data_IF_206308520098
#
_entry.id   IF_206308520098
#
_cell.length_a   1.000
_cell.length_b   1.000
_cell.length_c   1.000
_cell.angle_alpha   90.00
_cell.angle_beta   90.00
_cell.angle_gamma   90.00
#
_symmetry.space_group_name_H-M   'P 1'
#
loop_
_entity.id
_entity.type
_entity.pdbx_description
1 polymer ?
2 non-polymer ?
3 non-polymer ?
4 non-polymer ?
5 water ?
#
# COMPACT_ATOMS: atom_id res chain seq x y z
N UNK A 22 20.04 -1.25 -3.84
CA UNK A 22 18.64 -1.80 -3.96
C UNK A 22 17.79 -1.00 -4.95
N UNK A 23 17.08 -1.73 -5.81
CA UNK A 23 16.15 -1.13 -6.76
C UNK A 23 14.73 -1.67 -6.56
N UNK A 24 13.76 -0.98 -7.15
CA UNK A 24 12.36 -1.36 -7.04
C UNK A 24 12.16 -2.71 -7.73
N UNK A 25 11.48 -3.63 -7.05
CA UNK A 25 11.04 -4.87 -7.68
C UNK A 25 9.99 -4.55 -8.77
N UNK A 26 10.01 -5.32 -9.88
CA UNK A 26 9.04 -5.18 -10.98
C UNK A 26 7.58 -5.28 -10.51
N UNK A 27 6.77 -4.24 -10.72
CA UNK A 27 5.37 -4.29 -10.27
C UNK A 27 4.54 -5.36 -11.01
N UNK A 28 4.95 -5.72 -12.24
CA UNK A 28 4.15 -6.65 -13.05
C UNK A 28 4.25 -8.10 -12.58
N UNK A 29 5.26 -8.38 -11.76
CA UNK A 29 5.42 -9.70 -11.11
C UNK A 29 4.71 -9.85 -9.75
N UNK A 30 4.05 -8.77 -9.33
CA UNK A 30 3.32 -8.71 -8.06
C UNK A 30 1.84 -8.92 -8.25
N UNK A 31 1.19 -9.30 -7.17
CA UNK A 31 -0.25 -9.29 -7.13
C UNK A 31 -0.72 -8.54 -5.88
N UNK A 32 -1.56 -7.53 -6.08
CA UNK A 32 -2.17 -6.76 -5.00
C UNK A 32 -3.56 -7.28 -4.68
N UNK A 33 -3.81 -7.46 -3.38
CA UNK A 33 -5.13 -7.71 -2.80
C UNK A 33 -5.31 -6.71 -1.67
N UNK A 34 -6.55 -6.44 -1.28
CA UNK A 34 -6.79 -5.53 -0.18
C UNK A 34 -7.99 -5.98 0.62
N UNK A 35 -8.06 -5.53 1.87
CA UNK A 35 -9.17 -5.89 2.74
C UNK A 35 -10.47 -5.24 2.23
N UNK A 36 -10.34 -4.09 1.56
CA UNK A 36 -11.46 -3.32 1.03
C UNK A 36 -10.95 -2.62 -0.23
N UNK A 37 -11.76 -2.58 -1.28
CA UNK A 37 -11.38 -1.84 -2.49
C UNK A 37 -12.65 -1.39 -3.17
N UNK A 38 -12.63 -0.16 -3.67
CA UNK A 38 -13.76 0.35 -4.41
C UNK A 38 -13.69 -0.24 -5.83
N UNK A 39 -14.86 -0.55 -6.43
CA UNK A 39 -14.91 -1.06 -7.82
C UNK A 39 -14.31 -0.06 -8.82
N UNK A 40 -13.95 -0.53 -10.02
CA UNK A 40 -13.33 0.30 -11.05
C UNK A 40 -14.33 1.31 -11.61
N UNK A 41 -14.26 2.54 -11.07
CA UNK A 41 -15.11 3.63 -11.51
C UNK A 41 -14.30 4.68 -12.29
N UNK A 42 -13.16 4.28 -12.84
CA UNK A 42 -12.27 5.21 -13.50
C UNK A 42 -11.27 5.87 -12.55
N UNK A 43 -10.04 5.35 -12.60
CA UNK A 43 -8.90 5.79 -11.78
C UNK A 43 -8.93 5.38 -10.33
N UNK A 44 -10.04 4.78 -9.90
CA UNK A 44 -10.10 4.12 -8.59
C UNK A 44 -11.13 2.98 -8.69
N UNK A 45 -11.15 2.04 -7.75
CA UNK A 45 -10.23 2.00 -6.61
C UNK A 45 -9.71 0.58 -6.38
N UNK A 46 -9.55 -0.19 -7.45
CA UNK A 46 -9.06 -1.58 -7.32
C UNK A 46 -7.66 -1.60 -6.69
N UNK A 47 -7.46 -2.54 -5.77
CA UNK A 47 -6.09 -2.78 -5.23
C UNK A 47 -5.02 -2.75 -6.34
N UNK A 48 -5.29 -3.37 -7.49
CA UNK A 48 -4.26 -3.50 -8.51
C UNK A 48 -3.81 -2.15 -9.10
N UNK A 49 -4.63 -1.10 -8.94
CA UNK A 49 -4.25 0.24 -9.40
C UNK A 49 -3.09 0.84 -8.56
N UNK A 50 -2.84 0.28 -7.38
CA UNK A 50 -1.69 0.71 -6.58
C UNK A 50 -0.35 0.25 -7.16
N UNK A 51 -0.36 -0.68 -8.14
CA UNK A 51 0.89 -1.23 -8.68
C UNK A 51 0.89 -1.30 -10.21
N UNK A 52 0.22 -0.34 -10.88
CA UNK A 52 0.14 -0.35 -12.39
C UNK A 52 1.08 0.65 -13.03
N UNK A 53 1.94 1.23 -12.20
CA UNK A 53 2.89 2.22 -12.69
C UNK A 53 2.23 3.49 -13.18
N UNK A 54 1.05 3.81 -12.64
CA UNK A 54 0.31 5.01 -13.05
C UNK A 54 0.00 5.90 -11.88
N UNK A 55 0.56 7.11 -11.86
CA UNK A 55 0.30 8.01 -10.73
C UNK A 55 -1.14 8.50 -10.68
N UNK A 56 -1.85 8.38 -11.80
CA UNK A 56 -3.22 8.88 -11.80
C UNK A 56 -4.28 7.85 -11.43
N UNK A 57 -3.88 6.59 -11.23
CA UNK A 57 -4.84 5.56 -10.77
C UNK A 57 -4.51 5.14 -9.33
N UNK A 58 -5.54 4.86 -8.54
CA UNK A 58 -5.33 4.62 -7.13
C UNK A 58 -6.18 3.48 -6.61
N UNK A 59 -5.63 2.74 -5.65
CA UNK A 59 -6.42 1.87 -4.79
C UNK A 59 -7.17 2.81 -3.88
N UNK A 60 -8.42 2.51 -3.58
CA UNK A 60 -9.18 3.31 -2.60
C UNK A 60 -10.03 2.31 -1.86
N UNK A 61 -10.13 2.44 -0.54
CA UNK A 61 -11.02 1.55 0.19
C UNK A 61 -12.45 1.70 -0.34
N UNK A 62 -13.29 0.68 -0.13
CA UNK A 62 -14.65 0.70 -0.66
C UNK A 62 -15.47 1.75 0.11
N UNK A 63 -16.29 2.48 -0.63
CA UNK A 63 -17.25 3.41 -0.03
C UNK A 63 -18.64 3.17 -0.67
N UNK A 64 -19.67 3.88 -0.21
CA UNK A 64 -21.08 3.56 -0.58
C UNK A 64 -21.47 2.05 -0.54
N UNK A 65 -21.57 1.46 0.68
CA UNK A 65 -21.27 2.10 1.95
C UNK A 65 -19.77 2.06 2.29
N UNK A 66 -19.34 3.01 3.11
CA UNK A 66 -17.98 3.08 3.60
C UNK A 66 -17.62 1.80 4.38
N UNK A 67 -16.42 1.29 4.13
CA UNK A 67 -15.87 0.24 4.97
C UNK A 67 -14.79 0.89 5.83
N UNK A 68 -15.06 0.96 7.14
CA UNK A 68 -14.22 1.70 8.10
C UNK A 68 -12.82 1.15 8.25
N UNK A 69 -11.88 2.06 8.53
CA UNK A 69 -10.51 1.70 8.90
C UNK A 69 -10.54 0.97 10.26
N UNK A 70 -9.53 0.11 10.55
CA UNK A 70 -8.35 -0.14 9.71
C UNK A 70 -8.66 -0.96 8.46
N UNK A 71 -7.96 -0.66 7.36
CA UNK A 71 -7.97 -1.55 6.20
C UNK A 71 -6.52 -1.72 5.72
N UNK A 72 -6.25 -2.76 4.93
CA UNK A 72 -4.87 -3.02 4.51
C UNK A 72 -4.80 -3.37 3.01
N UNK A 73 -3.64 -3.13 2.39
CA UNK A 73 -3.38 -3.64 1.05
C UNK A 73 -2.11 -4.51 1.13
N UNK A 74 -2.17 -5.68 0.50
CA UNK A 74 -1.05 -6.64 0.51
C UNK A 74 -0.50 -6.82 -0.89
N UNK A 75 0.83 -6.78 -0.98
CA UNK A 75 1.53 -7.05 -2.22
C UNK A 75 2.25 -8.38 -2.07
N UNK A 76 1.82 -9.36 -2.87
CA UNK A 76 2.57 -10.61 -3.09
C UNK A 76 3.67 -10.24 -4.07
N UNK A 77 4.92 -10.42 -3.66
CA UNK A 77 6.05 -9.85 -4.40
C UNK A 77 6.44 -10.56 -5.69
N UNK A 78 6.11 -11.84 -5.79
CA UNK A 78 6.53 -12.63 -6.93
C UNK A 78 7.75 -13.47 -6.59
N UNK A 79 8.17 -13.43 -5.32
CA UNK A 79 9.26 -14.27 -4.85
C UNK A 79 9.57 -13.94 -3.42
N UNK A 80 10.57 -14.62 -2.87
CA UNK A 80 11.05 -14.35 -1.52
C UNK A 80 12.25 -13.41 -1.58
N UNK A 81 12.04 -12.13 -1.28
CA UNK A 81 13.11 -11.14 -1.40
C UNK A 81 13.57 -10.57 -0.06
N UNK A 82 14.81 -10.10 -0.05
CA UNK A 82 15.40 -9.42 1.08
C UNK A 82 15.15 -7.93 0.91
N UNK A 83 14.09 -7.41 1.53
CA UNK A 83 13.65 -6.04 1.25
C UNK A 83 14.12 -5.01 2.30
N UNK A 84 14.39 -3.79 1.84
CA UNK A 84 15.03 -2.77 2.69
C UNK A 84 14.38 -1.38 2.61
N UNK A 85 13.42 -1.22 1.70
CA UNK A 85 12.72 0.04 1.51
C UNK A 85 11.32 -0.18 0.89
N UNK A 86 10.39 0.69 1.25
CA UNK A 86 9.02 0.64 0.74
C UNK A 86 8.55 2.08 0.56
N UNK A 87 8.04 2.41 -0.63
CA UNK A 87 7.51 3.76 -0.86
C UNK A 87 6.00 3.76 -1.13
N UNK A 88 5.37 4.82 -0.62
CA UNK A 88 3.94 5.08 -0.68
C UNK A 88 3.75 6.43 -1.35
N UNK A 89 3.20 6.39 -2.55
CA UNK A 89 2.82 7.60 -3.25
C UNK A 89 1.32 7.80 -3.12
N UNK A 90 0.91 8.88 -2.42
CA UNK A 90 -0.52 9.18 -2.32
C UNK A 90 -1.11 9.60 -3.66
N UNK A 91 -2.44 9.63 -3.71
CA UNK A 91 -3.18 10.24 -4.83
C UNK A 91 -2.73 11.71 -4.98
N UNK A 92 -2.97 12.30 -6.15
CA UNK A 92 -2.65 13.72 -6.38
C UNK A 92 -3.88 14.50 -6.81
N UNK A 93 -3.90 15.80 -6.53
CA UNK A 93 -5.09 16.58 -6.84
C UNK A 93 -6.13 16.57 -5.75
N UNK A 94 -6.10 15.57 -4.87
CA UNK A 94 -7.08 15.44 -3.77
C UNK A 94 -6.49 14.73 -2.54
N UNK A 95 -7.26 14.61 -1.46
CA UNK A 95 -6.72 14.04 -0.22
C UNK A 95 -7.41 12.84 0.41
N UNK A 96 -8.65 12.52 0.05
CA UNK A 96 -9.37 11.41 0.72
C UNK A 96 -8.51 10.16 0.67
N UNK A 97 -8.39 9.46 1.80
CA UNK A 97 -7.55 8.26 1.83
C UNK A 97 -6.04 8.45 2.02
N UNK A 98 -5.54 9.69 1.94
CA UNK A 98 -4.12 9.91 2.28
C UNK A 98 -3.83 9.35 3.68
N UNK A 99 -2.92 8.37 3.74
CA UNK A 99 -2.73 7.60 4.95
C UNK A 99 -1.86 8.43 5.89
N UNK A 100 -2.27 8.52 7.14
CA UNK A 100 -1.60 9.39 8.10
C UNK A 100 -1.10 8.61 9.33
N UNK A 101 -1.61 7.40 9.52
CA UNK A 101 -1.14 6.47 10.56
C UNK A 101 -1.05 5.08 9.96
N UNK A 102 0.15 4.53 9.96
CA UNK A 102 0.39 3.30 9.21
C UNK A 102 1.13 2.27 10.05
N UNK A 103 0.93 1.01 9.69
CA UNK A 103 1.88 -0.05 9.95
C UNK A 103 2.31 -0.68 8.62
N UNK A 104 3.58 -1.08 8.53
CA UNK A 104 4.02 -1.96 7.46
C UNK A 104 4.35 -3.35 8.05
N UNK A 105 3.72 -4.39 7.49
CA UNK A 105 3.92 -5.78 7.93
C UNK A 105 4.59 -6.60 6.83
N UNK A 106 5.35 -7.63 7.20
CA UNK A 106 5.89 -8.56 6.18
C UNK A 106 5.50 -9.99 6.51
N UNK A 107 5.42 -10.82 5.48
CA UNK A 107 5.18 -12.23 5.65
C UNK A 107 6.13 -13.02 4.78
N UNK A 108 6.44 -14.23 5.25
CA UNK A 108 7.24 -15.18 4.46
C UNK A 108 6.38 -16.32 3.89
N UNK A 109 5.13 -16.41 4.33
CA UNK A 109 4.24 -17.47 3.89
C UNK A 109 2.90 -17.01 3.31
N UNK A 110 2.62 -15.71 3.39
CA UNK A 110 1.35 -15.17 2.91
C UNK A 110 0.25 -15.14 3.95
N UNK A 111 0.51 -15.74 5.11
CA UNK A 111 -0.49 -15.82 6.17
C UNK A 111 -0.03 -15.25 7.50
N UNK A 112 1.11 -15.74 7.96
CA UNK A 112 1.80 -15.20 9.10
C UNK A 112 2.48 -13.85 8.78
N UNK A 113 1.92 -12.76 9.29
CA UNK A 113 2.49 -11.41 9.14
C UNK A 113 3.07 -10.88 10.45
N UNK A 114 4.09 -10.02 10.36
CA UNK A 114 4.60 -9.32 11.53
C UNK A 114 4.98 -7.89 11.18
N UNK A 115 4.83 -7.00 12.16
CA UNK A 115 5.06 -5.58 11.98
C UNK A 115 6.55 -5.27 11.95
N UNK A 116 6.98 -4.45 10.98
CA UNK A 116 8.39 -4.05 10.88
C UNK A 116 8.54 -2.53 10.84
N UNK A 117 7.41 -1.83 10.77
CA UNK A 117 7.43 -0.38 10.66
C UNK A 117 6.07 0.16 11.05
N UNK A 118 6.07 1.34 11.68
CA UNK A 118 4.83 2.00 12.05
C UNK A 118 5.13 3.46 12.34
N UNK A 119 4.12 4.29 12.23
CA UNK A 119 4.32 5.69 12.50
C UNK A 119 3.29 6.59 11.87
N UNK A 120 3.71 7.83 11.62
CA UNK A 120 2.83 8.89 11.17
C UNK A 120 3.36 9.59 9.95
N UNK A 121 2.46 9.85 9.02
CA UNK A 121 2.78 10.60 7.83
C UNK A 121 1.88 11.82 7.79
N UNK A 122 2.37 12.91 7.20
CA UNK A 122 1.50 14.07 6.96
C UNK A 122 0.48 13.73 5.85
N UNK A 123 -0.64 14.45 5.83
CA UNK A 123 -1.69 14.22 4.81
C UNK A 123 -1.39 14.90 3.47
N UNK A 124 -0.13 15.27 3.25
CA UNK A 124 0.25 15.91 2.00
C UNK A 124 0.46 14.86 0.91
N UNK A 125 0.51 15.31 -0.34
CA UNK A 125 0.71 14.43 -1.48
C UNK A 125 2.11 13.86 -1.66
N UNK A 126 3.06 14.23 -0.80
CA UNK A 126 4.46 13.83 -1.00
C UNK A 126 4.68 12.32 -0.85
N UNK A 127 5.58 11.79 -1.67
CA UNK A 127 6.04 10.41 -1.53
C UNK A 127 6.44 10.19 -0.08
N UNK A 128 5.96 9.10 0.51
CA UNK A 128 6.33 8.74 1.87
C UNK A 128 7.19 7.48 1.77
N UNK A 129 8.38 7.53 2.37
CA UNK A 129 9.40 6.49 2.23
C UNK A 129 9.71 5.78 3.55
N UNK A 130 9.61 4.45 3.56
CA UNK A 130 10.02 3.66 4.71
C UNK A 130 11.31 2.92 4.43
N UNK A 131 12.28 3.03 5.36
CA UNK A 131 13.55 2.32 5.27
C UNK A 131 13.70 1.46 6.49
N UNK A 132 14.21 0.26 6.29
CA UNK A 132 14.30 -0.66 7.39
C UNK A 132 15.43 -1.61 7.05
N UNK A 133 15.88 -2.33 8.07
CA UNK A 133 16.87 -3.41 7.94
C UNK A 133 16.38 -4.42 6.93
N UNK A 134 17.26 -4.87 6.03
CA UNK A 134 16.95 -5.93 5.06
C UNK A 134 16.26 -7.05 5.79
N UNK A 135 15.08 -7.44 5.32
CA UNK A 135 14.34 -8.57 5.91
C UNK A 135 13.66 -9.39 4.81
N UNK A 136 13.54 -10.69 5.05
CA UNK A 136 13.01 -11.62 4.06
C UNK A 136 11.47 -11.52 3.98
N UNK A 137 10.93 -11.46 2.75
CA UNK A 137 9.50 -11.29 2.56
C UNK A 137 9.03 -11.85 1.22
N UNK A 138 7.94 -12.61 1.24
CA UNK A 138 7.18 -12.89 0.01
C UNK A 138 5.98 -11.93 -0.18
N UNK A 139 5.53 -11.33 0.92
CA UNK A 139 4.40 -10.39 0.94
C UNK A 139 4.75 -9.20 1.81
N UNK A 140 4.25 -8.03 1.41
CA UNK A 140 4.32 -6.82 2.22
C UNK A 140 2.88 -6.31 2.36
N UNK A 141 2.49 -5.91 3.58
CA UNK A 141 1.13 -5.44 3.86
C UNK A 141 1.22 -4.05 4.47
N UNK A 142 0.60 -3.06 3.81
CA UNK A 142 0.47 -1.70 4.37
C UNK A 142 -0.88 -1.56 5.07
N UNK A 143 -0.84 -1.28 6.37
CA UNK A 143 -2.04 -1.12 7.18
C UNK A 143 -2.29 0.36 7.39
N UNK A 144 -3.46 0.81 6.93
CA UNK A 144 -3.86 2.19 7.12
C UNK A 144 -4.73 2.21 8.39
N UNK A 145 -4.23 2.86 9.44
CA UNK A 145 -4.97 2.94 10.71
C UNK A 145 -5.86 4.16 10.69
N UNK A 146 -5.30 5.25 10.18
CA UNK A 146 -6.00 6.52 10.03
C UNK A 146 -5.70 7.03 8.64
N UNK A 147 -6.63 7.77 8.05
CA UNK A 147 -6.41 8.38 6.74
C UNK A 147 -7.44 9.47 6.50
N UNK A 148 -7.16 10.40 5.57
CA UNK A 148 -8.07 11.52 5.31
C UNK A 148 -9.48 11.03 5.01
N UNK A 149 -10.46 11.54 5.76
CA UNK A 149 -11.86 11.24 5.51
C UNK A 149 -12.32 9.91 6.07
N UNK A 150 -11.40 9.19 6.71
CA UNK A 150 -11.67 7.82 7.18
C UNK A 150 -11.55 6.74 6.10
N UNK A 151 -11.01 7.13 4.95
CA UNK A 151 -10.69 6.22 3.81
C UNK A 151 -9.20 5.89 3.84
N UNK A 152 -8.77 4.94 3.02
CA UNK A 152 -7.35 4.79 2.69
C UNK A 152 -7.25 4.73 1.19
N UNK A 153 -6.27 5.42 0.62
CA UNK A 153 -5.99 5.28 -0.81
C UNK A 153 -4.49 5.26 -1.08
N UNK A 154 -4.10 4.82 -2.29
CA UNK A 154 -2.69 4.78 -2.71
C UNK A 154 -2.57 4.77 -4.22
N UNK A 155 -1.82 5.72 -4.75
CA UNK A 155 -1.58 5.79 -6.18
C UNK A 155 -0.53 4.77 -6.65
N UNK A 156 0.62 4.73 -5.97
CA UNK A 156 1.69 3.78 -6.36
C UNK A 156 2.46 3.27 -5.16
N UNK A 157 2.62 1.95 -5.08
CA UNK A 157 3.43 1.35 -4.03
C UNK A 157 4.61 0.65 -4.66
N UNK A 158 5.79 0.88 -4.08
CA UNK A 158 6.99 0.20 -4.54
C UNK A 158 7.75 -0.48 -3.40
N UNK A 159 8.42 -1.59 -3.72
CA UNK A 159 9.15 -2.41 -2.75
C UNK A 159 10.58 -2.66 -3.29
N UNK A 160 11.61 -2.46 -2.46
CA UNK A 160 13.03 -2.47 -2.91
C UNK A 160 13.80 -3.63 -2.29
N UNK A 161 14.60 -4.32 -3.12
CA UNK A 161 15.45 -5.44 -2.68
C UNK A 161 16.86 -5.47 -3.28
X LIG B 1 -1.62 3.69 -9.84
X LIG C 1 -7.18 6.88 17.19
X LIG D 1 -14.70 11.65 -3.87
X LIG D 1 -13.21 11.39 -4.03
X LIG D 1 -13.10 9.86 -4.09
X LIG D 1 -13.63 9.25 -2.79
X LIG D 1 -15.05 9.77 -2.51
X LIG D 1 -15.59 9.30 -1.16
X LIG D 1 -11.96 13.23 -5.12
X LIG D 1 -11.49 13.84 -6.41
X LIG D 1 -12.62 12.06 -5.19
X LIG D 1 -14.96 13.04 -4.01
X LIG D 1 -11.75 9.46 -4.35
X LIG D 1 -12.73 9.57 -1.71
X LIG D 1 -15.00 11.21 -2.55
X LIG D 1 -17.03 9.37 -1.07
X LIG D 1 -11.75 13.80 -4.05
#
# INVERSE_FOLDING_TARGET
MGSSHHHHHHSSGLVPRGSHMASALPQGNMKATATSEHPDVGNEGLAKFAIDGKENTIWHTKYNPVEELPQSITLELGGSYEINKFTYLPRSGAKNGNITKYELHVSEDGNNFRKISEGNWDDSGSLKTLKFNSTKATHVKLVALEGVGGFASAAELNVFA
CA CA
NA NA
NGA C1 C2 C3 C4 C5 C6 C7 C8 N2 O1 O3 O4 O5 O6 O7
#
